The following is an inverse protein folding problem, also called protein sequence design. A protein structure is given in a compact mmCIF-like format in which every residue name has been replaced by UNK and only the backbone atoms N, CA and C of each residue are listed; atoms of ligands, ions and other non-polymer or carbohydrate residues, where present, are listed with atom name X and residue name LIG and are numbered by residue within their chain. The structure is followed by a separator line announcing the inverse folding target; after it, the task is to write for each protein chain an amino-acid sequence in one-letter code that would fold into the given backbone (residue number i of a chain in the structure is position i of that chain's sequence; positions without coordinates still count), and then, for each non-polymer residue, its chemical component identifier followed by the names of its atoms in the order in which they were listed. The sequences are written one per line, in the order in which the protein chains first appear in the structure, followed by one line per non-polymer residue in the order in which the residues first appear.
data_IF_277479578585
#
_entry.id   IF_277479578585
#
_cell.length_a   1.000
_cell.length_b   1.000
_cell.length_c   1.000
_cell.angle_alpha   90.00
_cell.angle_beta   90.00
_cell.angle_gamma   90.00
#
_symmetry.space_group_name_H-M   'P 1'
#
loop_
_entity.id
_entity.type
_entity.pdbx_description
1 polymer ?
#
# COMPACT_ATOMS: atom_id res chain seq x y z
N UNK A 1 16.00 -2.34 -15.75
CA UNK A 1 16.33 -0.86 -15.78
C UNK A 1 15.33 -0.37 -14.50
N UNK A 2 17.03 0.29 -14.03
CA UNK A 2 16.10 1.55 -12.88
C UNK A 2 16.31 2.54 -13.58
N UNK A 3 15.05 3.08 -13.13
CA UNK A 3 14.38 4.85 -13.51
C UNK A 3 14.81 5.12 -12.35
N UNK A 4 15.78 6.47 -12.47
CA UNK A 4 16.30 7.51 -11.21
C UNK A 4 16.32 8.67 -11.96
N UNK A 5 16.14 9.35 -10.86
CA UNK A 5 15.99 10.80 -11.50
C UNK A 5 15.26 11.81 -10.17
N UNK A 6 15.29 13.24 -10.74
CA UNK A 6 15.08 14.01 -9.39
C UNK A 6 13.54 14.43 -9.69
N UNK A 7 12.39 14.99 -8.75
CA UNK A 7 11.48 15.23 -9.14
C UNK A 7 11.09 16.56 -9.86
N UNK A 8 12.02 17.21 -9.70
CA UNK A 8 12.31 18.64 -10.31
C UNK A 8 12.52 18.31 -11.46
N UNK A 9 12.81 17.40 -12.70
CA UNK A 9 12.58 16.95 -13.73
C UNK A 9 11.83 16.54 -14.58
N UNK A 10 11.27 15.76 -13.81
CA UNK A 10 9.82 14.64 -14.01
C UNK A 10 8.69 14.55 -12.41
N UNK A 11 7.89 15.14 -13.15
CA UNK A 11 6.72 15.13 -11.77
C UNK A 11 6.51 13.75 -11.04
N UNK A 12 6.31 13.70 -9.86
CA UNK A 12 5.84 11.83 -9.44
C UNK A 12 4.74 11.53 -10.56
N UNK A 13 3.66 11.88 -10.41
CA UNK A 13 2.33 11.82 -11.33
C UNK A 13 2.75 10.92 -12.84
N UNK A 14 3.69 11.82 -13.48
CA UNK A 14 4.49 11.54 -15.01
C UNK A 14 5.35 10.32 -14.98
N UNK A 15 5.97 10.20 -13.64
CA UNK A 15 6.81 8.71 -13.19
C UNK A 15 6.10 7.76 -13.22
N UNK A 16 5.13 7.82 -12.08
CA UNK A 16 4.22 6.70 -12.21
C UNK A 16 2.98 6.47 -13.78
N UNK A 17 2.91 7.57 -14.08
CA UNK A 17 1.59 7.03 -15.50
C UNK A 17 2.82 6.57 -16.68
N UNK A 18 4.27 6.64 -16.79
CA UNK A 18 4.93 6.43 -17.49
C UNK A 18 5.27 4.65 -17.34
N UNK A 19 5.48 4.45 -15.72
CA UNK A 19 5.90 3.00 -15.06
C UNK A 19 4.56 1.93 -15.72
N UNK A 20 3.04 3.05 -15.46
CA UNK A 20 2.11 2.55 -15.56
C UNK A 20 1.61 2.01 -16.79
N UNK A 21 2.11 3.26 -18.03
CA UNK A 21 1.56 2.79 -19.40
C UNK A 21 2.26 1.77 -20.07
N UNK A 22 3.52 1.95 -19.20
CA UNK A 22 4.92 0.66 -20.21
C UNK A 22 4.66 -0.77 -19.47
N UNK A 23 3.48 -1.10 -19.05
CA UNK A 23 3.43 -2.27 -17.95
C UNK A 23 4.63 -2.55 -16.95
N UNK A 24 5.04 -1.77 -16.61
CA UNK A 24 6.13 -2.36 -15.58
C UNK A 24 5.48 -2.81 -14.47
N UNK A 25 6.67 -3.68 -14.19
CA UNK A 25 6.40 -4.38 -12.91
C UNK A 25 7.84 -4.14 -11.78
N UNK A 26 7.41 -3.03 -10.54
CA UNK A 26 8.75 -3.54 -9.61
C UNK A 26 8.02 -2.22 -8.05
N UNK A 27 9.38 -1.60 -7.86
CA UNK A 27 9.10 -1.13 -6.79
C UNK A 27 9.56 0.34 -7.01
N UNK A 28 8.88 1.35 -6.81
CA UNK A 28 9.41 3.21 -6.83
C UNK A 28 9.44 3.28 -6.04
N UNK A 29 11.09 3.66 -5.45
CA UNK A 29 11.29 4.47 -4.40
C UNK A 29 11.12 5.90 -4.44
N UNK A 30 10.81 6.94 -3.65
CA UNK A 30 10.94 8.33 -3.56
C UNK A 30 11.22 8.61 -2.40
N UNK A 31 11.63 10.24 -2.46
CA UNK A 31 11.81 10.91 -0.81
C UNK A 31 11.75 12.26 -1.56
N UNK A 32 11.39 13.03 -0.56
CA UNK A 32 11.73 14.24 -0.66
C UNK A 32 12.61 15.39 0.28
N UNK A 33 13.52 13.94 0.96
CA UNK A 33 14.34 14.40 1.88
C UNK A 33 14.18 13.95 3.58
N UNK A 34 12.78 14.29 3.96
CA UNK A 34 12.34 13.87 4.93
C UNK A 34 11.30 12.69 5.15
N UNK A 35 10.46 12.20 3.80
CA UNK A 35 9.54 11.37 3.91
C UNK A 35 10.22 10.22 2.22
N UNK A 36 9.74 9.34 3.12
CA UNK A 36 9.87 8.26 2.31
C UNK A 36 9.16 7.52 1.97
N UNK A 37 8.64 7.21 0.61
CA UNK A 37 7.41 6.36 -0.29
C UNK A 37 8.05 5.36 -0.89
N UNK A 38 7.38 4.22 -1.11
CA UNK A 38 7.65 2.88 -1.81
C UNK A 38 6.79 3.09 -2.32
N UNK A 39 6.32 2.65 -3.78
CA UNK A 39 5.01 2.63 -4.61
C UNK A 39 5.12 1.11 -5.43
N UNK A 40 4.64 -0.04 -5.19
CA UNK A 40 4.84 -1.54 -6.05
C UNK A 40 3.81 -1.52 -6.90
N UNK A 41 3.80 -1.68 -8.19
CA UNK A 41 3.38 -1.61 -9.29
C UNK A 41 3.46 -3.46 -10.16
N UNK A 42 2.70 -3.56 -9.97
CA UNK A 42 2.61 -5.40 -10.97
C UNK A 42 1.78 -5.13 -12.29
N UNK A 43 2.29 -5.44 -12.97
CA UNK A 43 2.00 -5.58 -14.99
C UNK A 43 1.26 -3.89 -15.25
N UNK A 44 1.51 -2.91 -14.51
CA UNK A 44 1.15 -1.42 -14.80
C UNK A 44 0.37 -1.21 -14.03
N UNK A 45 -0.15 -1.99 -12.96
CA UNK A 45 -0.99 -1.62 -11.27
C UNK A 45 -0.60 -1.06 -10.72
N UNK A 46 -0.95 -0.34 -9.97
CA UNK A 46 0.02 0.44 -8.47
C UNK A 46 -1.09 -0.55 -7.20
N UNK A 47 -0.35 -1.75 -7.08
CA UNK A 47 -1.17 -2.38 -6.07
C UNK A 47 -0.72 -2.39 -4.35
N UNK A 48 0.22 -1.29 -4.05
CA UNK A 48 0.61 -1.09 -3.00
C UNK A 48 1.30 0.42 -2.59
N UNK A 49 1.14 1.07 -1.69
CA UNK A 49 1.90 2.01 -1.61
C UNK A 49 2.23 2.35 -0.06
N UNK A 50 3.42 2.50 0.70
CA UNK A 50 3.80 2.28 1.89
C UNK A 50 4.53 3.66 2.27
N UNK A 51 4.74 4.61 3.28
CA UNK A 51 5.41 5.53 3.63
C UNK A 51 6.53 5.04 4.70
N UNK A 52 7.57 4.81 4.71
CA UNK A 52 8.69 4.44 5.50
C UNK A 52 8.15 5.06 7.25
N UNK A 53 8.30 6.89 6.59
CA UNK A 53 8.04 7.66 8.01
C UNK A 53 6.51 7.11 8.68
N UNK A 54 5.76 7.05 8.24
CA UNK A 54 4.48 6.76 9.13
C UNK A 54 3.91 5.49 8.23
N UNK A 55 4.07 4.65 9.20
CA UNK A 55 3.71 2.81 9.15
C UNK A 55 2.14 3.44 9.40
N UNK A 56 1.42 4.03 8.11
CA UNK A 56 -0.21 3.21 8.57
C UNK A 56 -0.27 2.03 7.95
N UNK A 57 -0.41 0.76 8.85
CA UNK A 57 -0.78 -0.67 8.60
C UNK A 57 -2.49 -0.76 8.17
N UNK A 58 -2.79 -1.82 7.03
CA UNK A 58 -3.70 -2.00 7.12
C UNK A 58 -4.45 -2.11 7.85
N UNK A 59 -4.65 -3.08 8.66
CA UNK A 59 -5.03 -3.20 10.14
C UNK A 59 -5.42 -2.14 10.81
N UNK A 60 -4.38 -1.50 11.19
CA UNK A 60 -4.96 -0.07 11.97
C UNK A 60 -5.84 0.71 11.26
N UNK A 61 -5.55 1.00 10.15
CA UNK A 61 -6.71 1.86 9.72
C UNK A 61 -8.12 1.09 9.17
N UNK A 62 -8.08 -0.08 9.11
CA UNK A 62 -9.55 -0.67 9.32
C UNK A 62 -10.04 -0.87 11.12
N UNK A 63 -9.21 -1.06 11.92
CA UNK A 63 -9.83 -0.48 13.39
C UNK A 63 -9.59 0.60 13.57
N UNK A 64 -8.87 1.75 13.17
CA UNK A 64 -9.69 3.16 13.21
C UNK A 64 -10.58 3.90 12.96
N UNK A 65 -11.43 3.08 11.43
CA UNK A 65 -12.41 2.93 10.78
C UNK A 65 -13.66 2.19 11.29
N UNK A 66 -13.22 1.52 11.93
CA UNK A 66 -14.12 0.60 13.02
C UNK A 66 -14.48 -0.70 12.20
N UNK A 67 -14.06 -0.56 11.23
CA UNK A 67 -14.63 -1.54 10.36
C UNK A 67 -14.08 -3.29 10.73
N UNK A 68 -13.25 -3.29 11.31
CA UNK A 68 -12.95 -4.20 12.40
C UNK A 68 -12.71 -3.90 13.52
N UNK A 69 -12.67 -4.99 15.35
CA UNK A 69 -12.56 -4.58 16.08
C UNK A 69 -11.09 -5.41 16.61
N UNK A 70 -10.78 -5.07 17.92
CA UNK A 70 -9.21 -5.00 18.48
C UNK A 70 -8.99 -6.79 18.33
N UNK A 71 -10.38 -7.68 18.86
CA UNK A 71 -10.01 -8.92 18.74
C UNK A 71 -9.88 -9.42 17.74
N UNK A 72 -10.43 -8.87 16.47
CA UNK A 72 -10.40 -9.53 15.67
C UNK A 72 -9.37 -9.07 14.47
N UNK A 73 -8.78 -8.13 14.61
CA UNK A 73 -7.35 -7.15 13.86
C UNK A 73 -6.20 -8.22 14.95
N UNK A 74 -6.37 -9.09 16.38
CA UNK A 74 -5.70 -9.35 16.95
C UNK A 74 -5.96 -11.23 16.52
N UNK A 75 -6.73 -11.66 16.28
CA UNK A 75 -7.26 -13.16 15.66
C UNK A 75 -6.13 -12.58 14.51
N UNK A 76 -6.10 -11.90 13.37
CA UNK A 76 -5.68 -11.88 12.51
C UNK A 76 -4.51 -12.00 12.40
N UNK A 77 -3.58 -11.27 13.54
CA UNK A 77 -2.47 -10.74 13.17
C UNK A 77 -1.65 -12.18 14.23
N UNK A 78 -2.55 -13.11 15.21
CA UNK A 78 -2.13 -14.51 15.23
C UNK A 78 -1.73 -15.54 14.16
N UNK A 79 -2.93 -15.45 13.30
CA UNK A 79 -3.00 -16.04 12.30
C UNK A 79 -1.94 -15.95 10.97
N UNK A 80 -1.47 -14.90 10.48
CA UNK A 80 -0.38 -14.14 10.19
C UNK A 80 0.80 -14.58 10.73
N UNK A 81 1.33 -14.92 12.22
CA UNK A 81 2.82 -15.01 12.97
C UNK A 81 3.08 -16.68 12.52
N UNK A 82 1.79 -17.38 12.64
CA UNK A 82 2.45 -18.75 11.92
C UNK A 82 2.13 -18.66 10.73
N UNK A 83 1.31 -18.06 9.66
CA UNK A 83 1.54 -18.10 8.24
C UNK A 83 1.66 -16.79 7.72
N UNK A 84 3.69 -16.57 7.56
CA UNK A 84 4.51 -16.03 7.60
C UNK A 84 3.94 -15.44 5.82
N UNK A 85 3.50 -16.23 5.30
CA UNK A 85 3.24 -15.98 3.36
C UNK A 85 2.26 -15.41 3.30
N UNK A 86 0.90 -15.29 4.38
CA UNK A 86 -0.19 -14.63 4.32
C UNK A 86 -0.21 -13.18 4.62
N UNK A 87 -1.33 -12.61 3.70
CA UNK A 87 -0.79 -11.03 3.79
C UNK A 87 -2.21 -10.57 5.11
N UNK A 88 -2.27 -9.92 5.99
CA UNK A 88 -3.36 -9.79 7.07
C UNK A 88 -4.72 -9.37 6.39
N UNK A 89 -4.91 -8.74 4.98
CA UNK A 89 -6.09 -8.27 4.38
C UNK A 89 -6.57 -9.75 3.76
N UNK A 90 -6.11 -10.55 3.24
CA UNK A 90 -6.41 -12.03 2.83
C UNK A 90 -6.83 -12.81 4.52
N UNK A 91 -6.11 -12.77 5.31
CA UNK A 91 -6.55 -13.59 6.61
C UNK A 91 -7.84 -12.69 6.94
N UNK A 92 -8.28 -11.57 7.09
CA UNK A 92 -9.12 -10.70 7.09
C UNK A 92 -10.61 -11.17 6.17
N UNK A 93 -9.93 -11.17 5.04
CA UNK A 93 -11.18 -11.79 4.19
C UNK A 93 -11.47 -13.72 4.62
N UNK A 94 -10.39 -14.51 4.91
CA UNK A 94 -10.97 -16.05 5.31
C UNK A 94 -11.54 -15.85 6.22
N UNK A 95 -11.39 -14.82 7.37
CA UNK A 95 -12.41 -14.93 8.59
C UNK A 95 -13.26 -14.25 8.29
N UNK A 96 -13.77 -13.98 7.52
CA UNK A 96 -14.83 -13.64 7.25
C UNK A 96 -15.21 -11.80 7.88
N UNK A 97 -13.87 -11.09 7.99
CA UNK A 97 -14.08 -9.76 8.89
C UNK A 97 -14.08 -8.66 7.57
N UNK A 98 -13.91 -8.67 6.69
CA UNK A 98 -14.07 -7.99 5.68
C UNK A 98 -14.37 -8.76 4.40
N UNK A 99 -15.06 -7.65 3.34
CA UNK A 99 -15.05 -8.10 2.07
C UNK A 99 -13.79 -8.27 1.00
N UNK A 100 -13.67 -8.45 0.27
CA UNK A 100 -12.82 -8.61 -0.92
C UNK A 100 -13.27 -6.98 -1.68
N UNK A 101 -14.15 -6.20 -1.81
CA UNK A 101 -14.47 -4.64 -1.90
C UNK A 101 -14.19 -3.59 -0.74
N UNK A 102 -14.13 -4.10 0.39
CA UNK A 102 -13.75 -3.56 1.59
C UNK A 102 -11.90 -3.42 0.84
N UNK A 103 -11.58 -4.45 1.38
CA UNK A 103 -9.64 -4.21 1.09
C UNK A 103 -9.39 -3.67 -0.42
N UNK A 104 -10.22 -3.44 -1.38
CA UNK A 104 -9.71 -3.06 -2.46
C UNK A 104 -9.83 -1.52 -2.23
N UNK A 105 -10.84 -1.32 -1.79
CA UNK A 105 -11.11 0.52 -1.89
C UNK A 105 -10.24 1.19 -0.48
N UNK A 106 -10.51 0.19 0.87
CA UNK A 106 -9.54 0.46 1.95
C UNK A 106 -7.66 0.68 1.15
N UNK A 107 -7.29 -0.37 0.46
CA UNK A 107 -5.60 0.06 -0.47
C UNK A 107 -5.98 0.61 -1.30
N UNK A 108 -6.74 1.40 -2.35
CA UNK A 108 -7.02 2.24 -3.15
C UNK A 108 -7.06 3.84 -2.41
N UNK A 109 -7.48 4.11 -1.01
CA UNK A 109 -7.48 5.33 -0.58
C UNK A 109 -5.42 5.39 0.71
N UNK A 110 -5.69 3.97 0.94
CA UNK A 110 -4.26 3.81 1.39
C UNK A 110 -2.79 4.65 -0.10
N UNK A 111 -3.32 4.29 -0.87
CA UNK A 111 -1.91 4.79 -2.21
C UNK A 111 -2.40 5.72 -2.75
N UNK A 112 -3.55 6.49 -2.56
CA UNK A 112 -3.48 7.52 -3.25
C UNK A 112 -2.89 8.63 -1.61
N UNK A 113 -3.48 8.12 -0.23
CA UNK A 113 -3.12 9.49 0.52
C UNK A 113 -1.19 9.25 0.10
N UNK A 114 -1.00 7.91 0.11
CA UNK A 114 0.59 8.03 0.07
C UNK A 114 1.23 8.62 -0.74
N UNK A 115 0.62 8.58 -1.99
CA UNK A 115 1.02 9.69 -3.37
C UNK A 115 0.53 11.15 -2.99
N UNK A 116 -0.39 11.23 -2.25
CA UNK A 116 -0.80 12.85 -2.50
C UNK A 116 0.40 13.08 -1.15
N UNK A 117 0.74 12.77 -0.10
CA UNK A 117 1.88 12.97 0.70
C UNK A 117 3.20 13.38 0.45
N UNK A 118 3.58 12.89 -1.53
CA UNK A 118 4.86 12.92 -1.73
C UNK A 118 4.87 13.72 -2.67
N UNK A 119 3.55 14.80 -3.21
CA UNK A 119 4.00 15.78 -3.80
C UNK A 119 4.16 16.95 -3.43
#
# INVERSE_FOLDING_TARGET
MAIKGSLSEASLPDVIQLLTYSNKSGCLSVTDGRNFANVFIKDGKIICATMLNRKSRLGDILLTKKIIDDETLSRALKVQKSEKKKRIGEILIEIGAITEGVLKNELKIQIEHTIFNML
#
